data_IF_436904198011
#
_entry.id   IF_436904198011
#
_cell.length_a   1.000
_cell.length_b   1.000
_cell.length_c   1.000
_cell.angle_alpha   90.00
_cell.angle_beta   90.00
_cell.angle_gamma   90.00
#
_symmetry.space_group_name_H-M   'P 1'
#
loop_
_entity.id
_entity.type
_entity.pdbx_description
1 polymer ?
#
# COMPACT_ATOMS: atom_id res chain seq x y z
N UNK A 1 90.36 10.99 -61.67
CA UNK A 1 90.41 12.09 -60.57
C UNK A 1 88.62 12.22 -60.30
N UNK A 2 88.53 11.82 -59.19
CA UNK A 2 88.39 11.12 -57.97
C UNK A 2 86.90 10.75 -57.12
N UNK A 3 86.98 9.72 -56.65
CA UNK A 3 86.27 8.92 -55.92
C UNK A 3 86.60 8.91 -54.45
N UNK A 4 85.71 9.07 -53.39
CA UNK A 4 84.53 8.90 -52.97
C UNK A 4 83.62 9.19 -51.85
N UNK A 5 82.63 8.65 -51.67
CA UNK A 5 81.56 8.60 -50.65
C UNK A 5 81.17 9.09 -49.35
N UNK A 6 79.69 8.79 -48.84
CA UNK A 6 79.15 8.98 -47.80
C UNK A 6 78.89 10.13 -46.97
N UNK A 7 78.14 10.57 -46.68
CA UNK A 7 77.03 10.65 -44.75
C UNK A 7 76.20 10.70 -44.87
N UNK A 8 75.11 9.86 -43.88
CA UNK A 8 73.94 9.67 -43.99
C UNK A 8 73.18 11.13 -42.94
N UNK A 9 71.92 11.36 -42.86
CA UNK A 9 70.94 11.10 -41.92
C UNK A 9 69.31 11.75 -42.27
N UNK A 10 68.41 10.93 -41.69
CA UNK A 10 67.43 12.42 -41.32
C UNK A 10 66.43 13.17 -41.90
N UNK A 11 65.41 12.99 -41.64
CA UNK A 11 64.46 12.30 -40.93
C UNK A 11 62.60 12.31 -41.58
N UNK A 12 61.72 11.21 -41.36
CA UNK A 12 61.01 11.22 -40.73
C UNK A 12 59.79 12.04 -41.35
N UNK A 13 58.48 11.15 -42.24
CA UNK A 13 57.47 11.31 -42.58
C UNK A 13 56.58 11.14 -43.50
N UNK A 14 56.41 9.51 -43.69
CA UNK A 14 55.75 9.14 -45.24
C UNK A 14 54.38 8.86 -44.44
N UNK A 15 53.31 9.28 -44.78
CA UNK A 15 52.08 9.42 -44.91
C UNK A 15 51.60 7.82 -44.56
N UNK A 16 51.14 7.30 -43.47
CA UNK A 16 50.46 6.47 -43.40
C UNK A 16 49.03 6.67 -42.94
N UNK A 17 48.23 6.97 -43.84
CA UNK A 17 46.85 6.82 -43.68
C UNK A 17 46.20 6.01 -43.41
N UNK A 18 45.83 5.71 -42.34
CA UNK A 18 45.63 4.26 -41.62
C UNK A 18 43.97 4.09 -42.03
N UNK A 19 44.05 2.77 -43.49
CA UNK A 19 43.31 2.75 -44.21
C UNK A 19 41.81 2.57 -43.25
N UNK A 20 41.80 2.04 -42.28
CA UNK A 20 40.38 1.34 -41.54
C UNK A 20 39.20 2.39 -41.46
N UNK A 21 39.51 3.67 -41.97
CA UNK A 21 38.27 4.68 -41.88
C UNK A 21 37.03 3.92 -43.15
N UNK A 22 36.21 3.58 -41.84
CA UNK A 22 34.60 3.23 -42.62
C UNK A 22 34.50 2.63 -43.72
N UNK A 23 34.24 1.09 -42.74
CA UNK A 23 33.40 0.02 -43.16
C UNK A 23 32.33 -0.07 -42.31
N UNK A 24 31.56 0.91 -42.37
CA UNK A 24 30.15 0.46 -41.02
C UNK A 24 29.51 -0.63 -42.08
N UNK A 25 29.34 -1.96 -40.96
CA UNK A 25 28.67 -2.99 -41.59
C UNK A 25 27.02 -2.37 -41.78
N UNK A 26 26.62 -1.76 -42.76
CA UNK A 26 25.45 -1.22 -43.08
C UNK A 26 24.81 -2.61 -43.14
N UNK A 27 24.57 -3.83 -42.39
CA UNK A 27 23.89 -4.93 -42.72
C UNK A 27 22.68 -4.99 -41.60
N UNK A 28 21.68 -4.86 -42.38
CA UNK A 28 20.29 -4.91 -41.17
C UNK A 28 20.41 -5.54 -39.73
N UNK A 29 20.68 -6.92 -39.60
CA UNK A 29 21.32 -7.72 -38.64
C UNK A 29 22.32 -6.94 -37.71
N UNK A 30 23.36 -6.29 -38.41
CA UNK A 30 24.47 -4.84 -37.17
C UNK A 30 23.64 -3.78 -36.37
N UNK A 31 22.78 -3.40 -37.62
CA UNK A 31 21.91 -2.50 -37.24
C UNK A 31 20.98 -3.08 -36.18
N UNK A 32 19.98 -4.19 -36.18
CA UNK A 32 19.58 -4.81 -35.27
C UNK A 32 19.73 -4.95 -34.03
N UNK A 33 21.07 -5.58 -34.11
CA UNK A 33 22.42 -5.69 -33.05
C UNK A 33 22.60 -4.64 -31.71
N UNK A 34 23.16 -3.98 -32.30
CA UNK A 34 23.25 -2.32 -32.07
C UNK A 34 21.95 -2.02 -31.66
N UNK A 35 21.02 -1.94 -32.29
CA UNK A 35 19.60 -1.01 -31.90
C UNK A 35 19.28 -1.91 -30.22
N UNK A 36 19.22 -3.16 -30.25
CA UNK A 36 19.67 -4.10 -28.81
C UNK A 36 20.25 -3.68 -27.52
N UNK A 37 21.37 -3.59 -28.44
CA UNK A 37 22.58 -3.56 -27.56
C UNK A 37 22.40 -1.53 -26.82
N UNK A 38 22.03 -0.84 -27.82
CA UNK A 38 21.59 0.58 -27.52
C UNK A 38 20.17 0.53 -26.46
N UNK A 39 19.48 -0.57 -26.35
CA UNK A 39 18.28 -0.53 -25.77
C UNK A 39 18.34 0.03 -24.43
N UNK A 40 19.82 -0.90 -23.57
CA UNK A 40 20.20 -0.51 -22.22
C UNK A 40 19.15 -0.76 -21.54
N UNK A 41 18.49 -1.78 -21.09
CA UNK A 41 17.05 -2.38 -20.23
C UNK A 41 17.86 -2.05 -18.77
N UNK A 42 19.58 -2.78 -18.62
CA UNK A 42 19.84 -3.32 -17.71
C UNK A 42 20.42 -1.97 -16.59
N UNK A 43 19.91 -0.94 -16.78
CA UNK A 43 20.04 0.60 -15.83
C UNK A 43 18.78 0.40 -15.45
N UNK A 44 17.92 0.52 -16.19
CA UNK A 44 16.22 0.90 -15.75
C UNK A 44 15.59 -0.32 -15.09
N UNK A 45 15.84 -0.34 -13.43
CA UNK A 45 15.41 -1.31 -12.58
C UNK A 45 13.90 -1.32 -12.71
N UNK A 46 13.13 -0.44 -13.02
CA UNK A 46 11.62 -0.24 -12.70
C UNK A 46 11.03 -1.13 -13.86
N UNK A 47 11.71 -0.63 -15.22
CA UNK A 47 11.23 -1.36 -16.72
C UNK A 47 11.50 -2.78 -16.41
N UNK A 48 12.79 -3.34 -16.10
CA UNK A 48 13.06 -4.76 -15.89
C UNK A 48 11.97 -5.26 -14.48
N UNK A 49 11.69 -4.61 -13.34
CA UNK A 49 10.72 -5.04 -12.91
C UNK A 49 9.34 -5.41 -13.67
N UNK A 50 9.20 -4.42 -14.06
CA UNK A 50 7.30 -4.34 -14.93
C UNK A 50 7.87 -5.75 -16.11
N UNK A 51 8.74 -5.27 -16.42
CA UNK A 51 8.63 -6.73 -17.80
C UNK A 51 8.82 -7.81 -17.16
N UNK A 52 9.69 -8.49 -15.80
CA UNK A 52 9.17 -9.52 -15.00
C UNK A 52 8.00 -9.58 -14.86
N UNK A 53 7.34 -9.02 -14.54
CA UNK A 53 5.71 -9.02 -13.59
C UNK A 53 5.14 -9.54 -15.07
N UNK A 54 5.10 -8.60 -16.34
CA UNK A 54 4.64 -9.32 -17.54
C UNK A 54 4.76 -10.53 -18.02
N UNK A 55 5.79 -11.11 -17.48
CA UNK A 55 6.57 -12.54 -18.46
C UNK A 55 5.82 -13.50 -17.65
N UNK A 56 5.59 -13.05 -16.02
CA UNK A 56 4.44 -13.98 -15.22
C UNK A 56 3.09 -14.45 -16.28
N UNK A 57 2.71 -13.77 -16.64
CA UNK A 57 1.20 -14.20 -16.83
C UNK A 57 1.01 -13.70 -18.77
N UNK A 58 2.33 -13.24 -19.18
CA UNK A 58 2.95 -13.46 -20.86
C UNK A 58 3.63 -14.34 -21.36
N UNK A 59 3.29 -15.61 -21.25
CA UNK A 59 4.52 -16.82 -21.03
C UNK A 59 4.51 -16.71 -22.95
N UNK A 60 3.40 -16.43 -24.03
CA UNK A 60 4.36 -16.72 -25.27
C UNK A 60 4.27 -15.37 -25.79
N UNK A 61 5.16 -15.34 -26.58
CA UNK A 61 5.84 -14.41 -27.18
C UNK A 61 4.97 -14.57 -29.17
N UNK A 62 3.69 -14.08 -28.94
CA UNK A 62 3.32 -14.54 -30.44
C UNK A 62 2.67 -12.75 -31.08
N UNK A 63 2.16 -12.31 -32.42
CA UNK A 63 1.87 -11.86 -32.92
C UNK A 63 0.42 -11.06 -31.95
N UNK A 64 -0.19 -12.14 -31.79
CA UNK A 64 -1.87 -11.62 -31.13
C UNK A 64 -1.24 -11.69 -29.90
N UNK A 65 -0.59 -12.16 -28.80
CA UNK A 65 -0.53 -11.54 -27.83
C UNK A 65 -0.06 -9.97 -27.33
N UNK A 66 0.98 -9.92 -28.46
CA UNK A 66 1.26 -8.31 -28.47
C UNK A 66 0.30 -7.51 -28.62
N UNK A 67 -0.58 -7.71 -29.72
CA UNK A 67 -1.61 -6.85 -30.07
C UNK A 67 -2.83 -6.61 -29.14
N UNK A 68 -2.88 -7.81 -27.96
CA UNK A 68 -3.83 -7.76 -26.86
C UNK A 68 -2.83 -7.19 -25.60
N UNK A 69 -2.32 -7.17 -25.67
CA UNK A 69 -1.38 -6.62 -24.75
C UNK A 69 -1.87 -5.80 -23.62
N UNK A 70 -1.73 -4.54 -24.43
CA UNK A 70 -2.85 -3.50 -23.54
C UNK A 70 -3.70 -3.73 -22.95
N UNK A 71 -4.93 -4.30 -23.86
CA UNK A 71 -6.21 -4.54 -23.41
C UNK A 71 -6.16 -5.65 -22.47
N UNK A 72 -5.28 -6.60 -22.64
CA UNK A 72 -4.99 -8.04 -21.69
C UNK A 72 -4.65 -6.90 -19.97
N UNK A 73 -4.00 -6.05 -20.11
CA UNK A 73 -3.43 -5.18 -18.96
C UNK A 73 -4.48 -4.77 -18.20
N UNK A 74 -5.10 -3.86 -19.41
CA UNK A 74 -6.32 -3.03 -18.83
C UNK A 74 -7.23 -3.89 -17.85
N UNK A 75 -7.78 -5.10 -18.51
CA UNK A 75 -8.57 -5.89 -18.28
C UNK A 75 -8.43 -6.87 -16.64
N UNK A 76 -6.96 -6.76 -16.70
CA UNK A 76 -6.56 -7.30 -15.33
C UNK A 76 -6.23 -6.44 -14.00
N UNK A 77 -6.01 -5.24 -14.72
CA UNK A 77 -6.30 -3.82 -13.46
C UNK A 77 -7.24 -4.05 -13.04
N UNK A 78 -8.85 -3.95 -14.16
CA UNK A 78 -9.99 -3.62 -13.70
C UNK A 78 -10.47 -4.83 -12.54
N UNK A 79 -10.12 -6.21 -13.08
CA UNK A 79 -10.56 -7.08 -12.27
C UNK A 79 -10.17 -7.28 -11.02
N UNK A 80 -8.84 -7.19 -10.45
CA UNK A 80 -7.68 -6.76 -9.39
C UNK A 80 -8.55 -5.77 -8.64
N UNK A 81 -9.00 -4.17 -9.45
CA UNK A 81 -9.45 -3.25 -8.36
C UNK A 81 -10.99 -3.62 -7.85
N UNK A 82 -11.74 -4.68 -9.32
CA UNK A 82 -13.03 -5.07 -8.46
C UNK A 82 -13.00 -6.15 -7.28
N UNK A 83 -12.16 -6.58 -7.39
CA UNK A 83 -11.81 -7.70 -6.21
C UNK A 83 -11.35 -7.10 -5.05
N UNK A 84 -10.37 -5.70 -4.80
CA UNK A 84 -10.26 -5.22 -4.00
C UNK A 84 -11.64 -4.01 -3.45
N UNK A 85 -12.16 -3.83 -4.57
CA UNK A 85 -13.45 -2.96 -3.96
C UNK A 85 -14.54 -4.34 -2.96
N UNK A 86 -14.19 -5.26 -3.57
CA UNK A 86 -15.47 -6.51 -3.22
C UNK A 86 -14.92 -6.95 -1.39
N UNK A 87 -13.54 -7.14 -1.83
CA UNK A 87 -13.26 -7.93 -0.21
C UNK A 87 -13.09 -6.44 0.38
N UNK A 88 -12.97 -5.53 -0.04
CA UNK A 88 -12.82 -4.04 1.43
C UNK A 88 -14.09 -3.60 1.77
N UNK A 89 -15.34 -4.13 0.91
CA UNK A 89 -16.71 -3.84 1.78
C UNK A 89 -16.96 -4.90 2.19
N UNK A 90 -16.92 -6.27 2.50
CA UNK A 90 -16.91 -7.15 3.29
C UNK A 90 -16.06 -6.65 4.98
N UNK A 91 -15.00 -6.17 4.85
CA UNK A 91 -14.46 -5.72 5.73
C UNK A 91 -15.12 -4.38 6.68
N UNK A 92 -15.36 -3.50 5.44
CA UNK A 92 -16.48 -2.14 5.91
C UNK A 92 -17.57 -2.76 6.75
N UNK A 93 -18.22 -3.54 6.29
CA UNK A 93 -19.49 -4.22 6.98
C UNK A 93 -19.31 -4.69 7.65
N UNK A 94 -18.34 -5.65 8.07
CA UNK A 94 -17.89 -6.13 9.56
C UNK A 94 -17.48 -4.76 10.42
N UNK A 95 -17.15 -4.11 9.98
CA UNK A 95 -16.52 -3.06 11.00
C UNK A 95 -17.48 -1.87 11.63
N UNK A 96 -18.55 -1.82 10.33
CA UNK A 96 -19.67 -0.88 10.48
C UNK A 96 -20.52 -1.90 11.37
N UNK A 97 -20.75 -3.14 11.66
CA UNK A 97 -21.40 -3.96 12.41
C UNK A 97 -20.87 -4.01 14.31
N UNK A 98 -19.62 -4.16 13.85
CA UNK A 98 -19.01 -3.51 15.46
C UNK A 98 -18.98 -2.69 16.06
N UNK A 99 -18.72 -1.44 15.13
CA UNK A 99 -19.40 0.03 15.43
C UNK A 99 -20.39 -0.24 15.75
N UNK A 100 -21.65 -0.80 15.33
CA UNK A 100 -22.91 -0.89 16.31
C UNK A 100 -23.56 -1.26 17.12
N UNK A 101 -22.58 -2.46 17.53
CA UNK A 101 -22.26 -3.49 18.45
C UNK A 101 -22.02 -2.48 19.85
N UNK A 102 -20.64 -1.77 19.88
CA UNK A 102 -20.20 -1.41 20.97
C UNK A 102 -21.10 0.19 20.99
N UNK A 103 -21.78 1.03 20.15
CA UNK A 103 -23.03 1.84 20.48
C UNK A 103 -24.20 1.48 21.23
N UNK A 104 -24.63 0.15 21.02
CA UNK A 104 -25.88 -0.33 21.60
C UNK A 104 -25.02 -0.94 23.10
N UNK A 105 -23.72 -1.40 23.13
CA UNK A 105 -23.27 -1.62 24.37
C UNK A 105 -23.32 -0.11 25.39
N UNK A 106 -22.30 0.45 24.84
CA UNK A 106 -22.61 1.82 25.42
C UNK A 106 -24.15 2.53 25.72
N UNK A 107 -25.08 2.59 24.70
CA UNK A 107 -26.38 2.90 25.50
C UNK A 107 -26.78 2.61 26.66
N UNK A 108 -26.68 1.00 26.67
CA UNK A 108 -26.87 0.14 27.87
C UNK A 108 -26.48 -0.04 28.85
N UNK A 109 -24.68 0.36 29.10
CA UNK A 109 -23.99 0.51 30.16
C UNK A 109 -24.47 2.19 30.86
N UNK A 110 -25.19 2.97 29.96
CA UNK A 110 -25.73 4.11 30.38
C UNK A 110 -26.63 4.25 31.08
N UNK A 111 -27.60 3.59 30.46
CA UNK A 111 -28.76 3.09 30.95
C UNK A 111 -29.45 2.53 32.46
N UNK A 112 -27.98 1.43 32.12
CA UNK A 112 -28.05 0.81 33.41
C UNK A 112 -27.28 1.44 34.61
N UNK A 113 -26.44 2.19 34.27
CA UNK A 113 -26.05 3.08 35.20
C UNK A 113 -27.27 3.70 35.89
N UNK A 114 -28.00 4.87 35.37
CA UNK A 114 -29.13 5.84 35.00
C UNK A 114 -29.83 5.07 36.58
N UNK A 115 -30.46 3.66 35.81
CA UNK A 115 -31.22 2.88 37.10
C UNK A 115 -30.74 3.23 38.14
N UNK A 116 -29.46 2.46 38.18
CA UNK A 116 -28.70 1.94 39.31
C UNK A 116 -28.69 3.64 40.21
N UNK A 117 -28.49 4.67 39.78
CA UNK A 117 -28.36 5.87 40.33
C UNK A 117 -29.92 6.43 41.10
N UNK A 118 -30.99 6.11 40.28
CA UNK A 118 -32.40 6.48 40.28
C UNK A 118 -32.89 5.39 42.09
N UNK A 119 -32.64 4.23 41.96
CA UNK A 119 -32.71 3.60 42.83
C UNK A 119 -32.04 3.46 44.20
N UNK A 120 -30.74 3.95 43.49
CA UNK A 120 -29.86 4.60 44.96
C UNK A 120 -30.65 5.64 45.68
N UNK A 121 -31.15 6.99 44.97
CA UNK A 121 -31.74 8.07 45.39
C UNK A 121 -32.74 7.31 46.12
N UNK A 122 -33.65 6.62 45.84
CA UNK A 122 -34.84 6.40 46.09
C UNK A 122 -34.86 4.95 47.30
N UNK A 123 -34.05 4.89 47.59
CA UNK A 123 -33.50 3.82 48.57
C UNK A 123 -33.17 5.13 49.65
N UNK A 124 -32.30 5.82 49.48
CA UNK A 124 -31.74 6.80 50.86
C UNK A 124 -32.62 7.49 50.99
N UNK A 125 -34.22 8.07 50.17
CA UNK A 125 -35.07 8.78 50.75
C UNK A 125 -35.62 7.99 51.53
N UNK A 126 -36.36 6.41 51.06
CA UNK A 126 -36.87 5.81 52.12
C UNK A 126 -36.61 5.56 53.55
N UNK A 127 -35.33 5.16 53.46
CA UNK A 127 -34.14 5.26 54.53
C UNK A 127 -34.92 6.57 55.52
N UNK A 128 -34.44 7.86 54.88
CA UNK A 128 -34.51 8.59 55.49
C UNK A 128 -36.06 8.73 56.82
N UNK A 129 -37.23 8.58 55.38
CA UNK A 129 -38.33 8.65 55.92
C UNK A 129 -38.52 7.46 57.04
N UNK A 130 -38.01 6.59 57.12
CA UNK A 130 -37.83 5.11 57.84
C UNK A 130 -38.18 5.83 58.99
N UNK A 131 -35.95 6.58 59.26
CA UNK A 131 -35.73 7.20 60.36
C UNK A 131 -36.57 7.74 61.37
N UNK A 132 -37.20 8.89 60.19
CA UNK A 132 -37.92 9.75 61.07
C UNK A 132 -39.40 9.21 61.40
N UNK A 133 -40.22 8.21 60.90
CA UNK A 133 -40.94 8.08 61.45
C UNK A 133 -40.56 6.94 63.03
N UNK A 134 -39.87 6.51 62.90
CA UNK A 134 -39.42 5.37 64.05
C UNK A 134 -39.08 6.84 64.91
N UNK A 135 -38.38 7.65 64.56
CA UNK A 135 -37.95 8.79 65.63
C UNK A 135 -39.36 9.33 66.32
N UNK A 136 -40.33 9.31 65.72
CA UNK A 136 -41.78 10.34 66.21
C UNK A 136 -42.41 9.23 66.86
N UNK A 137 -42.51 7.39 66.22
CA UNK A 137 -43.04 6.84 66.98
C UNK A 137 -42.32 6.61 68.49
N UNK A 138 -41.15 6.52 68.51
CA UNK A 138 -40.75 6.48 69.99
C UNK A 138 -40.85 7.48 71.13
N UNK A 139 -40.48 9.12 70.29
CA UNK A 139 -41.13 10.29 71.05
C UNK A 139 -42.67 9.88 71.74
N UNK A 140 -43.24 9.47 70.88
CA UNK A 140 -44.57 8.92 71.69
C UNK A 140 -45.45 7.90 72.13
N UNK A 141 -44.59 7.00 71.92
CA UNK A 141 -44.54 5.86 72.93
C UNK A 141 -44.24 6.45 74.46
N UNK A 142 -42.85 7.14 74.50
CA UNK A 142 -42.77 7.74 75.76
C UNK A 142 -43.55 8.63 76.30
N UNK A 143 -43.95 9.52 75.44
CA UNK A 143 -45.33 10.65 76.40
C UNK A 143 -46.37 9.67 76.65
N UNK A 144 -46.70 8.92 76.39
CA UNK A 144 -47.87 7.78 76.77
C UNK A 144 -47.47 7.32 78.06
N UNK A 145 -46.31 6.48 78.24
CA UNK A 145 -45.67 6.21 79.72
C UNK A 145 -45.78 7.17 80.56
N UNK A 146 -45.64 8.46 80.68
CA UNK A 146 -45.79 9.21 81.70
C UNK A 146 -47.22 9.82 81.85
N UNK A 147 -48.18 9.46 81.13
CA UNK A 147 -49.89 9.29 81.96
C UNK A 147 -50.21 8.97 82.56
#
# INVERSE_FOLDING_TARGET
MADPKLEMSSDNSTALQNPNAHTQPNNPLSRKLNKILETRLDNDKEMLEALKALSVFFTDNSLRTRRNLRGDIERRSLSINEDFARIFKDVKEALESVNEDVQAMSACSEEMTNRLKAAKEQTQDLIVKTNKLQGENELSKNSTVFQ
#
